data_IF_611743329077
#
_entry.id   IF_611743329077
#
_cell.length_a   1.000
_cell.length_b   1.000
_cell.length_c   1.000
_cell.angle_alpha   90.00
_cell.angle_beta   90.00
_cell.angle_gamma   90.00
#
_symmetry.space_group_name_H-M   'P 1'
#
loop_
_entity.id
_entity.type
_entity.pdbx_description
1 polymer ?
#
# COMPACT_ATOMS: atom_id res chain seq x y z
N UNK A 1 9.43 14.60 -24.42
CA UNK A 1 8.08 14.68 -23.55
C UNK A 1 8.19 13.08 -23.24
N UNK A 2 8.32 12.72 -21.97
CA UNK A 2 8.52 11.32 -21.69
C UNK A 2 6.91 10.89 -21.53
N UNK A 3 6.11 10.30 -22.09
CA UNK A 3 4.87 9.71 -21.61
C UNK A 3 5.10 9.00 -20.29
N UNK A 4 4.72 9.69 -19.02
CA UNK A 4 4.10 8.55 -18.50
C UNK A 4 2.95 8.06 -18.29
N UNK A 5 3.07 6.99 -19.33
CA UNK A 5 1.57 5.64 -18.97
C UNK A 5 1.20 5.81 -17.76
N UNK A 6 0.25 6.89 -17.14
CA UNK A 6 -0.41 6.71 -15.73
C UNK A 6 -1.61 5.55 -15.95
N UNK A 7 -1.31 4.20 -16.77
CA UNK A 7 -2.04 3.17 -17.01
C UNK A 7 -1.84 1.78 -16.69
N UNK A 8 -1.17 1.71 -15.51
CA UNK A 8 -1.22 -0.09 -15.23
C UNK A 8 -2.46 -0.08 -14.02
N UNK A 9 -3.98 -0.11 -14.48
CA UNK A 9 -5.01 -0.40 -13.90
C UNK A 9 -3.90 -1.89 -12.79
N UNK A 10 -4.33 -1.37 -11.63
CA UNK A 10 -3.49 -2.24 -10.42
C UNK A 10 -4.76 -3.02 -9.60
N UNK A 11 -5.11 -4.04 -10.59
CA UNK A 11 -6.58 -4.62 -10.25
C UNK A 11 -6.14 -5.41 -8.90
N UNK A 12 -5.73 -5.52 -8.05
CA UNK A 12 -5.42 -6.68 -6.96
C UNK A 12 -6.65 -7.03 -6.39
N UNK A 13 -7.81 -7.29 -7.02
CA UNK A 13 -9.19 -8.04 -6.36
C UNK A 13 -8.95 -9.42 -6.23
N UNK A 14 -8.16 -9.94 -7.14
CA UNK A 14 -7.49 -11.54 -6.82
C UNK A 14 -6.69 -11.95 -5.46
N UNK A 15 -6.16 -10.91 -4.93
CA UNK A 15 -4.55 -10.93 -3.98
C UNK A 15 -5.85 -11.15 -2.82
N UNK A 16 -4.94 -12.29 -1.86
CA UNK A 16 -5.32 -12.82 -0.44
C UNK A 16 -4.59 -11.74 0.18
N UNK A 17 -5.73 -10.74 0.91
CA UNK A 17 -5.30 -9.66 1.10
C UNK A 17 -5.07 -10.21 2.71
N UNK A 18 -5.52 -11.26 3.51
CA UNK A 18 -4.55 -11.15 4.66
C UNK A 18 -3.55 -12.21 4.64
N UNK A 19 -2.77 -12.67 3.68
CA UNK A 19 -1.67 -13.50 3.24
C UNK A 19 -0.64 -12.29 2.97
N UNK A 20 -1.33 -11.61 2.41
CA UNK A 20 -0.21 -10.39 1.99
C UNK A 20 0.20 -9.24 3.91
N UNK A 21 -0.71 -9.06 4.79
CA UNK A 21 -0.77 -8.52 5.87
C UNK A 21 -0.13 -9.39 6.69
N UNK A 22 -0.41 -10.76 6.95
CA UNK A 22 0.55 -11.67 7.45
C UNK A 22 2.00 -11.64 7.04
N UNK A 23 2.71 -11.61 5.95
CA UNK A 23 3.94 -11.55 5.51
C UNK A 23 4.65 -10.17 5.91
N UNK A 24 3.88 -9.24 5.76
CA UNK A 24 4.39 -7.35 6.04
C UNK A 24 4.71 -7.27 7.91
N UNK A 25 3.31 -8.04 8.34
CA UNK A 25 3.58 -7.79 10.35
C UNK A 25 4.61 -7.78 10.79
N UNK A 26 5.75 -9.07 10.51
CA UNK A 26 6.99 -9.36 11.22
C UNK A 26 7.45 -8.07 10.97
N UNK A 27 7.84 -7.36 9.76
CA UNK A 27 8.92 -6.66 8.87
C UNK A 27 9.28 -5.08 9.75
N UNK A 28 7.35 -4.88 10.12
CA UNK A 28 7.67 -3.66 10.58
C UNK A 28 6.78 -3.48 12.60
N UNK A 29 6.83 -2.33 12.73
CA UNK A 29 6.17 -2.22 14.15
C UNK A 29 4.69 -2.31 14.34
N UNK A 30 4.03 -2.58 14.69
CA UNK A 30 2.63 -3.26 14.83
C UNK A 30 1.69 -1.90 14.66
N UNK A 31 1.76 -1.26 15.01
CA UNK A 31 1.61 0.50 14.78
C UNK A 31 1.44 1.17 13.23
N UNK A 32 2.60 0.60 12.53
CA UNK A 32 2.98 0.60 11.19
C UNK A 32 2.75 -0.34 9.85
N UNK A 33 1.83 -0.99 10.43
CA UNK A 33 1.23 -1.72 8.74
C UNK A 33 -0.81 -1.79 9.30
N UNK A 34 -0.67 -0.63 8.17
CA UNK A 34 -2.50 -0.20 8.55
C UNK A 34 -3.12 -1.08 7.38
N UNK A 35 -3.92 -2.02 8.10
CA UNK A 35 -4.80 -2.58 6.94
C UNK A 35 -6.46 -1.95 7.25
N UNK A 36 -6.94 -1.53 8.44
CA UNK A 36 -8.51 -0.95 8.86
C UNK A 36 -8.53 -0.73 7.48
N UNK A 37 -9.89 -0.31 7.62
CA UNK A 37 -10.92 0.38 6.18
C UNK A 37 -10.72 1.81 6.97
N UNK A 38 -10.77 2.31 8.02
CA UNK A 38 -10.54 3.83 8.18
C UNK A 38 -9.26 4.44 8.50
N UNK A 39 -8.42 3.57 8.59
CA UNK A 39 -6.69 4.16 8.51
C UNK A 39 -6.17 4.26 7.39
N UNK A 40 -6.94 3.06 6.08
CA UNK A 40 -6.73 3.15 4.81
C UNK A 40 -7.37 4.49 3.95
N UNK A 41 -8.64 5.05 4.66
CA UNK A 41 -8.85 6.51 3.88
C UNK A 41 -7.89 7.33 3.52
N UNK A 42 -7.24 7.95 4.03
CA UNK A 42 -6.39 8.78 3.44
C UNK A 42 -5.46 8.85 2.64
N UNK A 43 -5.07 7.33 2.39
CA UNK A 43 -4.44 6.79 1.13
C UNK A 43 -5.24 6.11 -0.05
N UNK A 44 -6.50 6.71 -0.01
CA UNK A 44 -6.94 6.29 -1.05
C UNK A 44 -7.00 7.18 -2.45
N UNK A 45 -6.15 8.26 -2.17
CA UNK A 45 -5.64 8.96 -3.28
C UNK A 45 -4.52 9.48 -3.29
N UNK A 46 -4.38 9.13 -4.69
CA UNK A 46 -2.39 8.88 -5.84
C UNK A 46 -2.19 10.63 -5.69
N UNK A 47 -2.98 11.21 -5.74
CA UNK A 47 -2.84 12.46 -5.54
C UNK A 47 -2.98 13.45 -7.29
N UNK A 48 -3.32 12.36 -8.25
CA UNK A 48 -4.45 13.10 -9.18
C UNK A 48 -5.54 12.77 -9.27
N UNK A 49 -6.57 13.60 -9.85
CA UNK A 49 -7.64 14.07 -9.42
C UNK A 49 -8.56 13.15 -10.03
N UNK A 50 -8.42 11.86 -10.55
CA UNK A 50 -9.00 11.31 -11.41
C UNK A 50 -9.32 9.84 -10.76
N UNK A 51 -8.27 9.73 -9.81
CA UNK A 51 -8.09 8.04 -9.17
C UNK A 51 -8.25 8.28 -7.64
N UNK A 52 -9.36 7.72 -7.47
CA UNK A 52 -9.60 6.68 -5.96
C UNK A 52 -10.16 5.62 -5.26
N UNK A 53 -8.75 4.65 -5.17
CA UNK A 53 -9.13 3.21 -4.94
C UNK A 53 -8.37 3.30 -3.37
N UNK A 54 -8.91 2.34 -2.66
CA UNK A 54 -8.38 1.87 -1.14
C UNK A 54 -7.47 1.06 -1.62
N UNK A 55 -6.36 1.14 -1.14
CA UNK A 55 -5.07 0.01 -1.10
C UNK A 55 -5.18 -0.70 -0.36
N UNK A 56 -4.84 -2.04 -0.66
CA UNK A 56 -4.83 -3.18 0.42
C UNK A 56 -4.67 -3.47 1.94
N UNK A 57 -3.08 -2.76 1.85
CA UNK A 57 -2.11 -2.49 2.87
C UNK A 57 -1.21 -0.90 3.06
N UNK A 58 -1.42 -0.31 4.08
CA UNK A 58 0.14 0.18 3.92
C UNK A 58 0.80 0.17 5.04
N UNK A 59 2.38 0.18 4.86
CA UNK A 59 3.87 0.10 5.05
C UNK A 59 4.31 1.17 5.09
N UNK A 60 3.89 1.47 6.88
CA UNK A 60 4.96 2.87 7.43
C UNK A 60 6.25 2.51 8.20
N UNK A 61 7.01 2.32 7.16
CA UNK A 61 9.11 2.44 8.00
C UNK A 61 9.60 4.05 8.48
N UNK A 62 9.49 3.08 9.37
CA UNK A 62 10.74 4.02 10.37
C UNK A 62 11.93 3.94 10.14
N UNK A 63 12.98 2.72 8.89
CA UNK A 63 14.48 2.66 8.77
C UNK A 63 14.12 2.63 7.40
N UNK A 64 15.65 2.47 6.77
CA UNK A 64 15.93 1.90 5.27
C UNK A 64 15.81 0.82 5.10
N UNK A 65 16.28 0.04 6.62
CA UNK A 65 15.83 -1.38 6.34
C UNK A 65 14.71 -1.72 6.21
N UNK A 66 13.51 -1.45 7.00
CA UNK A 66 12.30 -1.78 6.95
C UNK A 66 11.80 -1.45 5.34
N UNK A 67 11.83 -0.37 5.13
CA UNK A 67 11.65 0.11 3.40
C UNK A 67 12.47 -1.13 2.55
N UNK A 68 13.12 -1.48 2.80
CA UNK A 68 14.19 -2.56 1.61
C UNK A 68 13.92 -3.79 2.08
N UNK A 69 13.05 -4.51 3.25
CA UNK A 69 12.78 -5.42 3.35
C UNK A 69 11.25 -5.60 3.46
N UNK A 70 10.35 -4.79 2.76
CA UNK A 70 8.95 -4.51 2.71
C UNK A 70 8.69 -4.68 0.82
N UNK A 71 10.10 -4.40 -0.20
CA UNK A 71 10.13 -4.64 -1.42
C UNK A 71 10.63 -5.96 -1.85
#
# INVERSE_FOLDING_TARGET
>A
MRQHSAEQDQDFSSVNRAAVVAALAPLLPVANLLFEREDLKPYECDGLSAYRELPLAVALAESEEQAAAVL
#
